data_IF_997779202026
#
_entry.id   IF_997779202026
#
_cell.length_a   1.000
_cell.length_b   1.000
_cell.length_c   1.000
_cell.angle_alpha   90.00
_cell.angle_beta   90.00
_cell.angle_gamma   90.00
#
_symmetry.space_group_name_H-M   'P 1'
#
loop_
_entity.id
_entity.type
_entity.pdbx_description
1 polymer ?
#
# COMPACT_ATOMS: atom_id res chain seq x y z
N UNK A 1 -1.07 2.15 -8.83
CA UNK A 1 -2.52 1.52 -8.72
C UNK A 1 -2.28 0.89 -9.89
N UNK A 2 -2.21 -0.74 -9.22
CA UNK A 2 -2.03 -1.99 -10.24
C UNK A 2 -3.35 -1.80 -10.71
N UNK A 3 -4.16 -2.06 -10.33
CA UNK A 3 -5.57 -2.82 -10.88
C UNK A 3 -5.47 -2.43 -12.35
N UNK A 4 -5.83 -0.85 -12.56
CA UNK A 4 -6.28 -0.06 -13.77
C UNK A 4 -5.18 -0.19 -14.67
N UNK A 5 -3.87 0.38 -14.27
CA UNK A 5 -2.74 0.18 -15.08
C UNK A 5 -1.82 -0.91 -15.32
N UNK A 6 -2.52 -1.67 -14.53
CA UNK A 6 -1.73 -3.03 -14.94
C UNK A 6 -1.43 -3.23 -16.09
N UNK A 7 -3.14 -3.25 -16.71
CA UNK A 7 -3.71 -3.60 -18.24
C UNK A 7 -2.40 -2.82 -19.41
N UNK A 8 -1.89 -1.59 -18.68
CA UNK A 8 -1.20 -1.07 -19.64
C UNK A 8 0.08 -0.75 -19.09
N UNK A 9 0.48 -1.81 -18.06
CA UNK A 9 1.77 -1.95 -17.97
C UNK A 9 3.02 -2.65 -18.77
N UNK A 10 3.99 -3.27 -19.13
CA UNK A 10 4.37 -3.22 -19.79
C UNK A 10 5.22 -4.88 -19.05
N UNK A 11 5.46 -5.73 -19.39
CA UNK A 11 5.90 -6.96 -18.34
C UNK A 11 7.44 -6.44 -17.76
N UNK A 12 8.24 -6.04 -17.99
CA UNK A 12 9.37 -5.20 -17.05
C UNK A 12 8.45 -4.73 -15.94
N UNK A 13 7.60 -3.59 -16.03
CA UNK A 13 6.74 -2.61 -14.91
C UNK A 13 6.40 -3.32 -14.05
N UNK A 14 5.37 -4.46 -14.56
CA UNK A 14 4.72 -5.82 -13.66
C UNK A 14 5.90 -6.72 -13.13
N UNK A 15 6.98 -6.58 -13.07
CA UNK A 15 7.99 -7.52 -12.64
C UNK A 15 8.58 -6.40 -11.49
N UNK A 16 9.24 -4.85 -11.51
CA UNK A 16 9.30 -4.52 -10.93
C UNK A 16 8.60 -4.03 -9.94
N UNK A 17 7.27 -3.95 -9.93
CA UNK A 17 5.80 -3.48 -9.37
C UNK A 17 5.77 -4.78 -8.03
N UNK A 18 5.81 -6.08 -8.56
CA UNK A 18 5.56 -7.51 -8.31
C UNK A 18 6.78 -7.75 -7.18
N UNK A 19 8.13 -7.16 -7.41
CA UNK A 19 9.16 -7.09 -6.74
C UNK A 19 9.32 -6.41 -5.73
N UNK A 20 8.65 -4.87 -5.51
CA UNK A 20 8.44 -4.08 -4.68
C UNK A 20 7.51 -4.31 -3.65
N UNK A 21 6.74 -4.98 -4.21
CA UNK A 21 5.44 -5.56 -3.36
C UNK A 21 6.29 -6.33 -2.28
N UNK A 22 7.23 -7.69 -2.92
CA UNK A 22 7.48 -8.24 -1.88
C UNK A 22 8.31 -8.32 -0.71
N UNK A 23 9.03 -6.72 -1.39
CA UNK A 23 10.29 -6.08 -0.45
C UNK A 23 9.72 -5.73 0.64
N UNK A 24 8.15 -4.94 0.45
CA UNK A 24 7.45 -4.41 1.46
C UNK A 24 6.84 -4.88 2.16
N UNK A 25 5.96 -6.90 1.58
CA UNK A 25 5.34 -6.87 2.58
C UNK A 25 6.36 -7.86 3.69
N UNK A 26 8.04 -8.36 3.12
CA UNK A 26 9.04 -8.67 3.86
C UNK A 26 9.57 -7.69 4.79
N UNK A 27 9.20 -6.01 4.72
CA UNK A 27 9.16 -5.37 5.95
C UNK A 27 8.49 -5.37 6.76
N UNK A 28 7.40 -5.26 6.21
CA UNK A 28 6.15 -5.74 7.93
C UNK A 28 6.54 -7.16 8.38
N UNK A 29 6.64 -8.05 7.78
CA UNK A 29 7.00 -9.03 8.36
C UNK A 29 7.70 -9.01 9.25
N UNK A 30 8.94 -8.59 8.97
CA UNK A 30 9.92 -8.00 9.63
C UNK A 30 9.89 -7.49 10.76
N UNK A 31 8.72 -6.79 10.66
CA UNK A 31 8.79 -5.89 12.06
C UNK A 31 7.47 -6.58 12.90
N UNK A 32 7.21 -7.55 12.39
CA UNK A 32 6.13 -8.08 13.56
C UNK A 32 4.81 -8.44 12.81
N UNK A 33 4.44 -7.86 11.93
CA UNK A 33 3.32 -8.09 11.13
C UNK A 33 2.94 -9.40 10.34
N UNK A 34 1.56 -9.63 10.35
CA UNK A 34 1.30 -10.91 9.36
C UNK A 34 0.36 -10.43 8.56
N UNK A 35 0.99 -10.64 7.01
CA UNK A 35 0.17 -10.06 5.96
C UNK A 35 -1.41 -11.02 5.59
N UNK A 36 -2.25 -10.20 5.97
CA UNK A 36 -3.68 -10.12 5.69
C UNK A 36 -4.00 -10.76 4.28
N UNK A 37 -3.36 -9.90 3.39
CA UNK A 37 -4.26 -9.90 2.12
C UNK A 37 -3.34 -9.33 1.58
N UNK A 38 -2.66 -9.29 -0.18
CA UNK A 38 -2.41 -8.64 -1.00
C UNK A 38 -3.30 -8.27 -2.20
N UNK A 39 -3.05 -7.31 -2.59
CA UNK A 39 -4.31 -6.83 -3.88
C UNK A 39 -5.15 -7.09 -3.77
N UNK A 40 -5.64 -6.65 -2.48
CA UNK A 40 -7.19 -6.67 -2.24
C UNK A 40 -7.72 -5.49 -3.30
N UNK A 41 -9.08 -5.87 -3.72
CA UNK A 41 -9.87 -5.28 -4.20
C UNK A 41 -10.93 -4.29 -3.71
N UNK A 42 -11.00 -3.34 -3.45
CA UNK A 42 -12.44 -2.53 -3.36
C UNK A 42 -12.94 -1.45 -4.15
N UNK A 43 -13.93 -1.41 -4.37
CA UNK A 43 -14.71 -0.80 -5.59
C UNK A 43 -13.96 -0.30 -6.79
N UNK A 44 -12.97 0.66 -7.03
CA UNK A 44 -12.72 0.70 -8.35
C UNK A 44 -10.82 1.06 -7.71
N UNK A 45 -10.79 0.54 -6.47
CA UNK A 45 -9.48 0.64 -6.10
C UNK A 45 -8.36 -0.95 -5.63
N UNK A 46 -7.22 -0.48 -5.79
CA UNK A 46 -6.83 -2.08 -5.08
C UNK A 46 -5.49 -1.50 -3.94
N UNK A 47 -5.76 -2.28 -3.06
CA UNK A 47 -4.75 -1.53 -2.36
C UNK A 47 -3.46 -2.95 -2.00
N UNK A 48 -2.42 -2.77 -1.71
CA UNK A 48 -1.39 -3.68 -2.26
C UNK A 48 -1.22 -4.41 -1.37
N UNK A 49 -1.19 -4.63 -0.02
CA UNK A 49 -0.87 -5.42 1.52
C UNK A 49 -1.58 -4.54 2.44
N UNK A 50 -2.57 -5.91 3.02
CA UNK A 50 -3.07 -5.52 4.36
C UNK A 50 -2.39 -6.39 5.52
N UNK A 51 -2.23 -5.62 6.20
CA UNK A 51 -1.13 -6.08 7.50
C UNK A 51 -1.74 -6.20 8.93
N UNK A 52 -1.13 -7.17 9.71
CA UNK A 52 -1.90 -6.62 11.22
C UNK A 52 -0.88 -7.17 12.33
N UNK A 53 -0.72 -6.40 13.21
CA UNK A 53 -0.12 -7.52 14.43
C UNK A 53 -1.33 -7.17 15.44
N UNK A 54 -1.03 -7.60 16.78
CA UNK A 54 -1.90 -7.72 18.45
C UNK A 54 -2.64 -6.13 18.04
N UNK A 55 -2.18 -5.33 17.51
CA UNK A 55 -2.70 -3.94 18.09
C UNK A 55 -3.23 -2.97 17.01
N UNK A 56 -2.78 -3.64 15.38
CA UNK A 56 -3.20 -2.47 14.43
C UNK A 56 -3.71 -3.23 13.21
N UNK A 57 -3.86 -2.35 12.35
CA UNK A 57 -4.48 -3.01 11.05
C UNK A 57 -3.31 -2.32 10.12
N UNK A 58 -2.49 -2.23 8.94
CA UNK A 58 -2.05 -1.68 8.19
C UNK A 58 -2.33 -1.86 7.12
N UNK A 59 -2.79 -0.88 6.34
CA UNK A 59 -3.10 -0.93 4.81
C UNK A 59 -1.73 -0.30 4.19
N UNK A 60 -1.28 -0.81 3.15
CA UNK A 60 -0.13 -0.35 2.72
C UNK A 60 -0.37 0.06 1.14
N UNK A 61 0.04 0.92 0.93
CA UNK A 61 0.40 1.01 -0.73
C UNK A 61 1.58 1.26 -1.43
N UNK A 62 1.89 0.86 -2.20
CA UNK A 62 3.77 0.85 -2.80
C UNK A 62 3.48 1.12 -3.70
N UNK A 63 4.06 1.72 -4.06
CA UNK A 63 4.75 2.93 -5.24
C UNK A 63 6.46 2.68 -5.95
N UNK A 64 6.41 2.39 -6.76
CA UNK A 64 7.66 1.58 -7.47
C UNK A 64 8.03 2.54 -8.65
N UNK A 65 8.90 3.82 -8.03
CA UNK A 65 9.33 4.88 -8.85
C UNK A 65 10.63 4.89 -9.06
N UNK A 66 11.23 5.68 -10.27
CA UNK A 66 12.61 6.05 -10.97
C UNK A 66 13.33 6.69 -10.69
N UNK A 67 12.36 7.99 -9.73
CA UNK A 67 13.15 8.71 -9.53
C UNK A 67 12.07 9.28 -8.53
N UNK A 68 13.03 10.05 -7.29
CA UNK A 68 12.45 10.69 -6.35
C UNK A 68 12.03 11.89 -6.25
N UNK A 69 12.08 12.32 -7.45
CA UNK A 69 10.64 13.42 -7.53
C UNK A 69 9.38 13.05 -8.13
N UNK A 70 9.09 11.77 -8.16
CA UNK A 70 7.86 11.13 -8.04
C UNK A 70 7.27 10.91 -6.75
N UNK A 71 7.80 10.96 -5.47
CA UNK A 71 7.53 10.95 -4.43
C UNK A 71 6.04 11.84 -4.22
N UNK A 72 6.83 13.14 -4.06
CA UNK A 72 5.74 14.41 -3.97
C UNK A 72 4.18 14.36 -4.46
N UNK A 73 4.43 13.98 -6.03
CA UNK A 73 3.62 13.27 -6.94
C UNK A 73 2.10 12.56 -6.48
N UNK A 74 3.40 11.45 -6.31
CA UNK A 74 2.45 10.19 -5.39
C UNK A 74 1.40 10.41 -3.95
N UNK A 75 1.23 11.28 -3.38
CA UNK A 75 1.07 11.84 -2.13
C UNK A 75 0.64 12.72 -2.44
N UNK A 76 -0.84 12.72 -2.57
CA UNK A 76 -1.68 13.74 -2.51
C UNK A 76 -3.35 13.50 -1.94
N UNK A 77 -3.90 14.54 -1.26
CA UNK A 77 -5.37 15.02 -0.72
C UNK A 77 -6.18 14.44 -1.20
N UNK A 78 -6.46 13.99 -2.52
CA UNK A 78 -7.96 13.63 -3.01
C UNK A 78 -7.46 12.04 -2.98
N UNK A 79 -6.15 11.97 -3.32
CA UNK A 79 -6.15 10.22 -3.50
C UNK A 79 -6.28 9.22 -1.87
N UNK A 80 -5.75 10.26 -0.96
CA UNK A 80 -6.09 9.82 0.22
C UNK A 80 -7.02 9.74 0.62
N UNK A 81 -7.85 10.73 0.52
CA UNK A 81 -9.59 10.75 1.01
C UNK A 81 -10.02 9.33 0.27
N UNK A 82 -9.87 8.88 -0.85
CA UNK A 82 -10.19 8.03 -1.50
C UNK A 82 -9.87 6.52 -1.26
N UNK A 83 -9.01 6.89 -0.55
CA UNK A 83 -8.12 5.48 0.27
C UNK A 83 -8.93 4.99 1.25
N UNK A 84 -8.98 6.08 2.46
CA UNK A 84 -9.41 6.56 3.49
C UNK A 84 -10.85 5.79 3.43
N UNK A 85 -11.71 6.49 2.32
CA UNK A 85 -12.75 5.57 2.29
C UNK A 85 -13.19 4.20 1.57
N UNK A 86 -12.04 3.37 1.06
CA UNK A 86 -12.25 2.41 1.25
C UNK A 86 -11.99 1.32 2.02
N UNK A 87 -10.32 2.01 2.90
CA UNK A 87 -10.59 1.48 4.01
C UNK A 87 -11.72 1.15 4.97
N UNK A 88 -12.40 2.37 5.13
CA UNK A 88 -13.60 2.14 6.19
C UNK A 88 -14.60 1.04 5.50
N UNK A 89 -14.67 1.20 4.15
CA UNK A 89 -15.86 -0.27 3.26
C UNK A 89 -15.08 -1.51 4.23
N UNK A 90 -13.67 -2.07 3.98
CA UNK A 90 -13.09 -3.17 4.48
C UNK A 90 -13.40 -3.15 5.90
N UNK A 91 -12.68 -2.28 6.91
CA UNK A 91 -12.93 -2.29 8.25
C UNK A 91 -14.16 -2.83 8.84
N UNK A 92 -15.45 -1.81 7.74
CA UNK A 92 -16.87 -2.50 8.58
C UNK A 92 -17.23 -4.08 7.84
N UNK A 93 -16.56 -4.73 6.65
CA UNK A 93 -17.02 -5.72 6.08
C UNK A 93 -16.53 -6.48 7.21
N UNK A 94 -15.10 -6.52 7.28
CA UNK A 94 -14.34 -7.30 8.26
C UNK A 94 -14.69 -7.47 9.59
N UNK A 95 -15.11 -6.51 9.82
CA UNK A 95 -15.54 -5.84 11.45
C UNK A 95 -14.53 -5.86 12.28
N UNK A 96 -13.66 -5.02 11.86
CA UNK A 96 -12.25 -5.02 12.67
C UNK A 96 -12.44 -3.97 13.47
N UNK A 97 -11.64 -4.41 14.52
CA UNK A 97 -11.69 -3.54 16.28
C UNK A 97 -10.57 -3.50 16.43
N UNK A 98 -9.17 -3.20 15.76
CA UNK A 98 -7.72 -2.52 15.75
C UNK A 98 -7.80 -1.10 15.28
N UNK A 99 -6.79 -0.73 15.74
CA UNK A 99 -6.11 0.59 15.55
C UNK A 99 -6.01 0.62 13.79
N UNK A 100 -6.02 1.78 12.93
CA UNK A 100 -5.91 1.44 11.82
C UNK A 100 -5.00 2.37 11.29
N UNK A 101 -3.74 1.88 10.34
CA UNK A 101 -3.42 2.87 9.52
C UNK A 101 -3.41 2.71 8.20
N UNK A 102 -2.60 4.04 7.83
CA UNK A 102 -2.23 3.63 6.20
C UNK A 102 -0.67 4.12 5.77
N UNK A 103 -0.53 3.54 5.31
CA UNK A 103 1.42 3.35 5.27
C UNK A 103 1.56 3.97 3.13
N UNK A 104 2.22 4.49 2.83
CA UNK A 104 2.32 4.23 1.63
C UNK A 104 4.65 4.24 1.41
N UNK A 105 4.53 3.12 0.73
CA UNK A 105 5.81 3.17 0.58
C UNK A 105 6.49 2.81 -0.86
N UNK A 106 7.54 4.06 -0.81
CA UNK A 106 8.50 4.03 -2.03
C UNK A 106 9.77 2.99 -2.12
N UNK A 107 9.67 2.25 -3.44
CA UNK A 107 10.32 1.62 -3.65
C UNK A 107 11.16 2.01 -4.97
N UNK A 108 12.18 1.89 -4.63
CA UNK A 108 13.43 2.29 -6.16
C UNK A 108 14.71 1.07 -6.23
N UNK A 109 14.82 0.60 -7.43
CA UNK A 109 16.21 -0.43 -7.50
C UNK A 109 16.18 -1.53 -6.85
N UNK A 110 14.92 -2.45 -6.08
CA UNK A 110 14.87 -2.77 -5.21
C UNK A 110 15.39 -2.73 -4.09
N UNK A 111 14.89 -1.85 -3.81
CA UNK A 111 15.25 -0.94 -1.82
C UNK A 111 13.75 -0.26 -1.51
N UNK A 112 13.73 -0.47 -0.56
CA UNK A 112 12.56 0.74 0.11
C UNK A 112 13.47 2.00 0.52
N UNK A 113 12.97 3.51 -0.50
CA UNK A 113 13.79 4.34 -0.06
C UNK A 113 12.57 5.53 1.24
N UNK A 114 11.42 5.28 1.19
CA UNK A 114 11.28 6.35 1.74
C UNK A 114 9.54 5.13 2.33
N UNK A 115 8.99 5.61 3.93
CA UNK A 115 8.30 4.96 4.61
C UNK A 115 7.41 6.50 4.42
N UNK A 116 6.38 7.07 4.34
CA UNK A 116 5.10 6.92 4.89
C UNK A 116 4.36 6.58 6.06
N UNK A 117 4.62 6.79 6.67
CA UNK A 117 3.61 6.07 8.38
C UNK A 117 2.57 7.04 8.13
N UNK A 118 1.06 6.19 8.19
CA UNK A 118 0.07 6.86 9.19
C UNK A 118 -0.22 8.06 8.20
N UNK A 119 -0.54 8.25 6.59
CA UNK A 119 -0.81 9.23 6.34
C UNK A 119 -2.10 10.12 6.49
N UNK A 120 -3.05 9.02 7.00
CA UNK A 120 -4.26 9.84 7.14
C UNK A 120 -4.94 10.43 8.32
N UNK A 121 -3.19 10.16 9.13
CA UNK A 121 -4.11 11.06 10.78
C UNK A 121 -3.16 11.97 10.92
N UNK A 122 -3.53 12.97 10.81
CA UNK A 122 -2.84 14.56 11.04
C UNK A 122 -3.09 15.43 11.79
#
# INVERSE_FOLDING_TARGET
MPSLLGLCMSDYKKKKWYEGEKIVADYYIGHGYNILSKNYTIKWWEIDIVAENFKEVVFVEVKVVDSLDDIQWCVNPKKISFLERSIEDYINKQNIDKDIRLDVVFVKDNAIIQVYENVTNN
#
